data_IF_315610595305
#
_entry.id   IF_315610595305
#
_cell.length_a   1.000
_cell.length_b   1.000
_cell.length_c   1.000
_cell.angle_alpha   90.00
_cell.angle_beta   90.00
_cell.angle_gamma   90.00
#
_symmetry.space_group_name_H-M   'P 1'
#
loop_
_entity.id
_entity.type
_entity.pdbx_description
1 polymer ?
#
# COMPACT_ATOMS: atom_id res chain seq x y z
N UNK A 1 0.23 -8.14 9.79
CA UNK A 1 -0.52 -6.99 10.49
C UNK A 1 -0.73 -6.91 12.19
N UNK A 2 -1.08 -7.84 12.96
CA UNK A 2 -1.25 -7.91 14.31
C UNK A 2 0.18 -7.13 14.81
N UNK A 3 1.32 -7.66 14.60
CA UNK A 3 2.40 -7.15 15.29
C UNK A 3 2.56 -5.71 15.18
N UNK A 4 2.43 -5.11 14.18
CA UNK A 4 2.83 -3.85 13.43
C UNK A 4 1.42 -2.82 14.61
N UNK A 5 0.43 -3.18 14.72
CA UNK A 5 -0.32 -2.46 15.58
C UNK A 5 -0.07 -2.50 16.86
N UNK A 6 0.35 -3.51 17.55
CA UNK A 6 0.80 -3.49 18.75
C UNK A 6 1.90 -2.45 18.89
N UNK A 7 3.11 -2.87 18.10
CA UNK A 7 4.61 -2.09 18.29
C UNK A 7 4.31 -0.39 18.09
N UNK A 8 2.93 -0.14 17.33
CA UNK A 8 2.70 1.17 17.32
C UNK A 8 1.80 1.80 18.64
N UNK A 9 1.03 0.94 19.12
CA UNK A 9 0.42 1.11 20.59
C UNK A 9 1.27 1.23 21.59
N UNK A 10 1.98 0.58 21.58
CA UNK A 10 3.20 0.36 22.81
C UNK A 10 4.33 1.76 22.25
N UNK A 11 4.47 1.79 21.21
CA UNK A 11 4.98 2.90 21.16
C UNK A 11 5.65 3.68 19.89
N UNK A 12 4.63 4.61 19.46
CA UNK A 12 4.68 5.60 18.61
C UNK A 12 5.46 5.55 17.61
N UNK A 13 6.67 6.25 18.31
CA UNK A 13 7.87 6.74 17.95
C UNK A 13 8.88 5.27 17.55
N UNK A 14 8.11 4.27 16.90
CA UNK A 14 8.91 3.27 16.70
C UNK A 14 9.50 3.27 15.63
N UNK A 15 10.63 2.60 14.77
CA UNK A 15 11.26 2.53 13.62
C UNK A 15 10.57 0.70 13.26
N UNK A 16 10.18 0.06 13.50
CA UNK A 16 10.04 -1.43 13.78
C UNK A 16 8.89 -2.27 13.49
N UNK A 17 8.18 -1.07 13.13
CA UNK A 17 6.61 -1.23 12.66
C UNK A 17 7.00 -1.49 11.41
N UNK A 18 7.13 -2.96 10.86
CA UNK A 18 7.15 -3.37 9.46
C UNK A 18 6.64 -4.47 9.14
N UNK A 19 5.95 -4.78 7.54
CA UNK A 19 5.61 -6.00 7.64
C UNK A 19 6.26 -6.42 6.20
N UNK A 20 7.29 -7.58 6.18
CA UNK A 20 7.92 -8.18 5.32
C UNK A 20 6.91 -9.02 4.56
N UNK A 21 7.31 -8.71 3.37
CA UNK A 21 6.18 -9.74 2.33
C UNK A 21 7.19 -10.70 1.43
N UNK A 22 8.49 -10.07 1.15
CA UNK A 22 9.35 -11.07 0.63
C UNK A 22 9.82 -11.88 1.65
N UNK A 23 10.06 -13.09 1.48
CA UNK A 23 11.23 -13.97 2.25
C UNK A 23 12.09 -14.59 1.58
N UNK A 24 13.14 -13.29 2.08
CA UNK A 24 14.76 -14.36 0.99
C UNK A 24 15.09 -15.89 1.09
N UNK A 25 14.58 -16.50 1.98
CA UNK A 25 14.87 -18.05 2.33
C UNK A 25 13.49 -18.83 1.57
N UNK A 26 12.13 -18.12 1.73
CA UNK A 26 11.76 -19.49 0.86
C UNK A 26 11.07 -18.79 -0.69
N UNK A 27 11.53 -17.65 -1.10
CA UNK A 27 11.01 -17.38 -2.02
C UNK A 27 12.32 -17.16 -3.02
N UNK A 28 13.67 -17.30 -2.55
CA UNK A 28 14.44 -17.22 -3.49
C UNK A 28 15.21 -18.75 -3.36
N UNK A 29 15.06 -19.62 -2.84
CA UNK A 29 15.25 -20.79 -3.08
C UNK A 29 14.08 -21.75 -3.61
N UNK A 30 13.10 -21.22 -4.37
CA UNK A 30 12.08 -22.05 -4.77
C UNK A 30 12.16 -21.74 -6.34
N UNK A 31 13.58 -21.95 -7.12
CA UNK A 31 13.61 -21.51 -8.43
C UNK A 31 12.41 -22.12 -9.15
N UNK A 32 10.83 -22.84 -8.52
CA UNK A 32 10.31 -23.41 -9.95
C UNK A 32 8.85 -22.50 -9.58
N UNK A 33 8.87 -21.46 -8.79
CA UNK A 33 7.47 -20.33 -8.14
C UNK A 33 7.41 -19.33 -9.36
N UNK A 34 6.90 -19.32 -10.81
CA UNK A 34 6.36 -18.11 -11.48
C UNK A 34 5.94 -17.60 -11.03
N UNK A 35 4.97 -17.29 -9.62
CA UNK A 35 4.82 -15.93 -8.77
C UNK A 35 5.88 -15.86 -7.90
N UNK A 36 6.66 -13.85 -7.50
CA UNK A 36 7.98 -14.04 -6.45
C UNK A 36 6.92 -12.85 -6.22
N UNK A 37 6.99 -12.94 -5.09
CA UNK A 37 6.18 -11.04 -4.27
C UNK A 37 6.94 -10.25 -4.83
N UNK A 38 6.36 -8.78 -5.40
CA UNK A 38 6.87 -8.17 -5.88
C UNK A 38 7.20 -6.91 -5.24
N UNK A 39 6.09 -6.82 -3.95
CA UNK A 39 6.34 -6.09 -2.64
C UNK A 39 7.39 -6.52 -1.55
N UNK A 40 8.45 -6.27 -1.04
CA UNK A 40 9.08 -6.32 -0.45
C UNK A 40 8.54 -6.26 1.05
N UNK A 41 8.16 -5.26 1.51
CA UNK A 41 8.25 -4.38 2.62
C UNK A 41 7.03 -3.24 2.98
N UNK A 42 6.20 -3.18 3.59
CA UNK A 42 5.65 -2.03 4.01
C UNK A 42 6.40 -1.42 5.71
N UNK A 43 6.62 -0.42 5.38
CA UNK A 43 6.87 0.36 6.92
C UNK A 43 6.15 1.59 7.10
N UNK A 44 5.82 0.88 8.54
CA UNK A 44 4.57 2.02 8.92
C UNK A 44 5.94 3.11 10.06
N UNK A 45 5.41 4.37 10.04
CA UNK A 45 6.27 5.69 10.63
C UNK A 45 5.62 6.44 10.99
N UNK A 46 5.57 6.88 12.34
CA UNK A 46 4.68 7.93 12.73
C UNK A 46 5.83 9.07 12.52
N UNK A 47 5.43 10.45 11.75
CA UNK A 47 5.87 11.49 11.60
C UNK A 47 5.24 12.74 12.14
N UNK A 48 5.69 13.65 12.78
CA UNK A 48 4.80 14.88 12.97
C UNK A 48 2.69 14.44 13.48
N UNK A 49 3.44 13.44 14.48
CA UNK A 49 1.95 12.82 14.72
C UNK A 49 0.68 12.24 13.64
N UNK A 50 1.21 11.67 12.65
CA UNK A 50 0.65 11.14 11.58
C UNK A 50 1.76 9.88 11.30
N UNK A 51 0.52 8.89 10.39
CA UNK A 51 1.15 7.57 10.43
C UNK A 51 1.55 7.50 9.18
N UNK A 52 2.48 7.80 8.66
CA UNK A 52 3.29 7.61 7.14
C UNK A 52 3.59 6.00 6.69
N UNK A 53 3.23 5.79 5.51
CA UNK A 53 3.75 4.66 5.02
C UNK A 53 4.60 4.97 4.05
N UNK A 54 5.47 3.82 4.00
CA UNK A 54 6.98 3.46 3.38
C UNK A 54 6.43 1.98 2.29
N UNK A 55 6.82 2.00 0.89
CA UNK A 55 5.93 0.52 0.28
C UNK A 55 7.72 0.43 -0.38
N UNK A 56 8.52 -0.41 -0.63
CA UNK A 56 9.09 -1.15 -1.68
C UNK A 56 9.05 -2.21 -2.30
N UNK A 57 9.21 -2.05 -3.42
CA UNK A 57 8.66 -2.85 -4.69
C UNK A 57 9.77 -3.22 -5.61
N UNK A 58 10.22 -4.45 -5.55
CA UNK A 58 11.62 -4.64 -6.29
C UNK A 58 10.61 -4.30 -8.08
N UNK A 59 9.62 -4.88 -8.32
CA UNK A 59 8.86 -4.47 -9.92
C UNK A 59 7.11 -4.05 -9.75
N UNK A 60 7.31 -3.34 -10.11
CA UNK A 60 5.83 -2.32 -10.43
C UNK A 60 5.37 -2.24 -11.61
N UNK A 61 4.62 -3.00 -12.22
CA UNK A 61 3.47 -3.07 -13.98
C UNK A 61 2.93 -1.69 -13.70
N UNK A 62 3.47 -0.57 -14.67
CA UNK A 62 2.83 0.71 -14.43
C UNK A 62 0.57 0.23 -14.64
N UNK A 63 0.69 -0.55 -15.30
CA UNK A 63 -1.04 -0.79 -16.09
C UNK A 63 -1.39 -0.84 -15.26
N UNK A 64 -1.29 -2.14 -15.00
CA UNK A 64 -2.60 -2.74 -13.94
C UNK A 64 -1.52 -3.07 -13.00
N UNK A 65 -0.81 -2.72 -12.20
CA UNK A 65 0.33 -3.01 -10.48
C UNK A 65 -0.21 -1.40 -10.52
N UNK A 66 0.38 -1.12 -10.93
CA UNK A 66 0.82 0.90 -10.26
C UNK A 66 -0.94 1.48 -10.18
N UNK A 67 -1.37 1.81 -11.18
CA UNK A 67 -2.67 2.06 -11.27
C UNK A 67 -3.70 0.86 -11.20
N UNK A 68 -3.72 0.36 -11.05
CA UNK A 68 -4.82 -0.72 -11.22
C UNK A 68 -5.18 -1.22 -9.84
N UNK A 69 -4.50 -1.16 -8.50
CA UNK A 69 -4.25 -1.98 -7.74
C UNK A 69 -3.77 -0.90 -6.53
N UNK A 70 -2.68 -1.08 -6.81
CA UNK A 70 -1.33 -1.26 -5.88
C UNK A 70 -1.34 -0.24 -4.64
N UNK A 71 -1.30 1.54 -5.32
CA UNK A 71 -1.68 2.70 -4.90
C UNK A 71 -3.18 2.53 -4.01
N UNK A 72 -4.46 1.93 -4.39
CA UNK A 72 -5.50 2.00 -4.16
C UNK A 72 -5.11 1.09 -2.70
N UNK A 73 -4.65 -0.17 -3.09
CA UNK A 73 -4.48 -0.97 -1.92
C UNK A 73 -3.76 -0.62 -0.49
N UNK A 74 -2.80 0.05 -1.13
CA UNK A 74 -1.88 0.24 -0.14
C UNK A 74 -2.04 1.90 0.66
N UNK A 75 -2.65 2.59 0.07
CA UNK A 75 -3.35 3.84 0.84
C UNK A 75 -4.42 3.24 1.91
N UNK A 76 -5.17 2.69 1.38
CA UNK A 76 -6.69 2.13 2.29
C UNK A 76 -6.23 1.06 3.78
N UNK A 77 -4.89 0.44 2.81
CA UNK A 77 -4.03 -0.43 4.10
C UNK A 77 -3.95 0.23 5.45
N UNK A 78 -3.11 1.29 5.02
CA UNK A 78 -2.72 2.76 5.88
C UNK A 78 -3.59 3.46 6.54
N UNK A 79 -4.74 3.47 6.18
CA UNK A 79 -6.14 4.05 6.63
C UNK A 79 -6.45 3.11 8.01
N UNK A 80 -6.50 1.91 7.12
CA UNK A 80 -6.59 0.60 8.06
C UNK A 80 -6.36 0.77 9.44
N UNK A 81 -4.19 0.52 9.63
CA UNK A 81 -3.65 0.64 10.75
C UNK A 81 -3.63 1.72 11.23
N UNK A 82 -4.18 3.06 11.05
CA UNK A 82 -3.91 4.36 11.04
C UNK A 82 -5.10 4.38 11.66
N UNK A 83 -7.03 4.07 11.73
CA UNK A 83 -7.60 4.05 12.90
C UNK A 83 -7.67 2.95 13.77
N UNK A 84 -6.96 1.76 13.29
CA UNK A 84 -6.65 0.43 14.92
C UNK A 84 -5.90 1.21 15.59
N UNK A 85 -4.95 2.14 15.44
CA UNK A 85 -3.94 2.55 16.07
C UNK A 85 -4.10 4.10 16.15
N UNK A 86 -5.53 4.77 16.24
CA UNK A 86 -5.83 5.99 16.46
C UNK A 86 -4.69 7.57 16.03
N UNK A 87 -4.38 7.01 15.10
CA UNK A 87 -3.33 8.02 14.72
C UNK A 87 -3.69 8.92 13.80
N UNK A 88 -3.87 9.89 13.07
CA UNK A 88 -3.88 10.26 11.82
C UNK A 88 -3.20 10.27 10.62
N UNK A 89 -3.81 9.92 9.35
CA UNK A 89 -3.24 9.32 8.10
C UNK A 89 -1.56 10.90 8.28
N UNK A 90 -0.86 9.70 7.40
CA UNK A 90 0.24 11.22 7.39
C UNK A 90 0.32 10.55 5.69
N UNK A 91 1.68 10.37 5.21
CA UNK A 91 1.82 10.54 3.68
C UNK A 91 2.27 8.97 3.47
N UNK A 92 2.30 9.23 2.05
CA UNK A 92 2.55 7.84 1.19
C UNK A 92 3.73 7.76 0.66
N UNK A 93 4.45 6.76 0.47
CA UNK A 93 5.84 6.75 -0.59
C UNK A 93 5.77 5.50 -1.09
N UNK A 94 5.68 5.75 -2.17
CA UNK A 94 6.05 4.39 -3.18
C UNK A 94 7.23 4.54 -4.40
N UNK A 95 8.17 3.47 -3.88
CA UNK A 95 9.36 3.10 -4.09
C UNK A 95 9.60 1.98 -4.98
N UNK A 96 9.51 2.15 -6.30
CA UNK A 96 9.90 1.05 -7.12
C UNK A 96 11.14 0.92 -7.77
N UNK A 97 12.09 -0.46 -7.85
CA UNK A 97 13.19 -0.37 -8.03
C UNK A 97 13.12 -0.60 -9.47
N UNK A 98 12.10 -1.85 -9.91
CA UNK A 98 11.87 -1.59 -11.60
C UNK A 98 10.70 -1.22 -11.57
N UNK A 99 10.00 0.15 -12.42
CA UNK A 99 9.17 0.44 -12.76
C UNK A 99 8.64 0.16 -14.22
N UNK A 100 7.87 -0.19 -14.65
CA UNK A 100 7.95 -0.70 -16.39
C UNK A 100 6.30 -0.92 -16.49
N UNK A 101 6.80 -1.11 -18.24
CA UNK A 101 5.23 -1.79 -18.67
C UNK A 101 5.96 -2.78 -19.63
N UNK A 102 4.61 -3.49 -20.15
CA UNK A 102 5.29 -4.34 -21.27
C UNK A 102 4.78 -3.83 -22.42
N UNK A 103 5.99 -4.05 -23.33
CA UNK A 103 5.96 -3.56 -24.74
C UNK A 103 4.13 -3.79 -25.66
N UNK A 104 4.06 -5.63 -25.64
CA UNK A 104 2.82 -6.02 -25.74
C UNK A 104 1.64 -4.78 -25.86
N UNK A 105 1.43 -3.95 -24.85
CA UNK A 105 0.23 -3.03 -24.89
C UNK A 105 0.58 -1.48 -24.91
N UNK A 106 1.69 -1.74 -25.98
CA UNK A 106 2.11 0.17 -26.10
C UNK A 106 1.00 0.44 -26.84
N UNK A 107 0.22 0.42 -27.47
CA UNK A 107 -1.23 0.97 -28.27
C UNK A 107 -1.89 1.49 -27.43
N UNK A 108 -2.19 0.53 -26.08
CA UNK A 108 -2.95 1.00 -24.60
C UNK A 108 -2.21 2.09 -24.09
N UNK A 109 -0.99 2.36 -23.88
CA UNK A 109 -0.15 3.48 -23.19
C UNK A 109 -0.54 4.33 -23.95
N UNK A 110 -0.50 4.61 -25.55
CA UNK A 110 -0.17 5.37 -26.67
C UNK A 110 -1.64 6.61 -26.11
N UNK A 111 -2.98 5.90 -25.89
CA UNK A 111 -3.97 5.84 -26.02
C UNK A 111 -4.42 6.73 -24.70
N UNK A 112 -3.63 6.18 -23.81
CA UNK A 112 -3.56 6.85 -22.58
C UNK A 112 -3.07 7.98 -22.45
N UNK A 113 -1.91 8.31 -22.90
CA UNK A 113 -1.04 9.16 -23.40
C UNK A 113 -1.65 10.99 -24.06
N UNK A 114 -2.85 9.96 -24.97
CA UNK A 114 -3.34 10.98 -25.76
C UNK A 114 -4.90 11.40 -25.19
N UNK A 115 -4.76 10.27 -23.89
CA UNK A 115 -6.33 10.75 -23.69
C UNK A 115 -6.58 12.22 -22.93
N UNK A 116 -7.84 12.92 -23.49
CA UNK A 116 -7.15 14.06 -22.76
C UNK A 116 -7.52 14.26 -21.23
N UNK A 117 -7.37 15.29 -20.32
CA UNK A 117 -7.01 15.12 -19.15
C UNK A 117 -8.34 15.13 -18.64
N UNK A 118 -8.52 13.96 -18.18
CA UNK A 118 -10.01 13.24 -17.18
C UNK A 118 -9.80 12.83 -15.67
N UNK A 119 -10.08 14.32 -15.15
CA UNK A 119 -9.49 13.82 -13.41
C UNK A 119 -11.37 13.13 -13.31
N UNK A 120 -11.71 12.26 -12.74
CA UNK A 120 -12.48 11.65 -11.79
C UNK A 120 -13.39 12.60 -10.95
N UNK A 121 -12.54 13.68 -10.36
CA UNK A 121 -13.20 14.51 -9.63
C UNK A 121 -14.04 15.70 -10.25
N UNK A 122 -13.75 15.91 -11.63
CA UNK A 122 -14.55 16.73 -12.27
C UNK A 122 -15.29 16.50 -12.77
N UNK A 123 -15.88 15.13 -13.37
CA UNK A 123 -16.85 14.25 -13.74
C UNK A 123 -17.90 13.89 -12.36
N UNK A 124 -17.53 13.60 -11.27
CA UNK A 124 -18.10 13.07 -10.19
C UNK A 124 -17.98 14.05 -9.22
N UNK A 125 -19.25 14.21 -8.44
CA UNK A 125 -19.32 14.77 -7.09
C UNK A 125 -18.24 14.15 -5.98
N UNK A 126 -17.76 15.29 -5.61
CA UNK A 126 -16.30 14.23 -4.81
C UNK A 126 -17.10 13.35 -3.65
N UNK A 127 -17.03 12.47 -3.76
CA UNK A 127 -17.40 11.61 -2.92
C UNK A 127 -16.88 11.37 -1.56
N UNK A 128 -17.63 11.70 -0.81
CA UNK A 128 -16.88 11.47 1.13
C UNK A 128 -16.59 9.64 1.21
N UNK A 129 -15.16 10.07 0.88
CA UNK A 129 -14.60 8.82 1.45
C UNK A 129 -15.01 8.73 2.52
N UNK A 130 -15.59 8.44 3.45
CA UNK A 130 -16.25 8.14 4.81
C UNK A 130 -14.97 7.30 5.51
N UNK A 131 -13.98 7.96 6.30
CA UNK A 131 -12.82 7.60 6.60
C UNK A 131 -12.88 6.13 7.32
N UNK A 132 -12.26 5.20 7.53
CA UNK A 132 -12.55 4.08 8.46
C UNK A 132 -12.18 4.70 10.08
N UNK A 133 -13.94 5.02 10.40
CA UNK A 133 -14.05 5.69 11.40
C UNK A 133 -13.79 4.93 12.91
N UNK A 134 -12.64 5.38 13.93
CA UNK A 134 -12.34 4.65 14.99
C UNK A 134 -13.67 4.10 15.80
N UNK A 135 -14.97 4.33 15.62
CA UNK A 135 -16.12 4.36 16.32
C UNK A 135 -16.69 2.51 15.54
N UNK A 136 -15.82 1.77 14.80
CA UNK A 136 -16.27 0.49 14.81
C UNK A 136 -15.01 -0.02 14.80
N UNK A 137 -15.17 -0.42 16.33
CA UNK A 137 -13.94 -1.15 16.85
C UNK A 137 -13.53 -2.55 16.32
N UNK A 138 -12.43 -2.37 14.87
CA UNK A 138 -11.64 -3.20 14.43
C UNK A 138 -10.77 -3.69 15.92
N UNK A 139 -10.72 -2.71 16.76
CA UNK A 139 -9.65 -3.99 17.69
C UNK A 139 -10.13 -4.79 18.31
N UNK A 140 -11.25 -5.75 18.08
CA UNK A 140 -11.54 -6.96 18.95
C UNK A 140 -12.24 -7.76 17.64
N UNK A 141 -11.51 -7.64 16.27
CA UNK A 141 -11.26 -8.54 15.41
C UNK A 141 -10.46 -9.73 16.17
N UNK A 142 -11.08 -10.40 16.59
CA UNK A 142 -9.89 -11.90 17.33
C UNK A 142 -9.62 -12.14 15.89
N UNK A 143 -8.38 -12.40 15.06
CA UNK A 143 -7.98 -12.92 13.90
C UNK A 143 -7.51 -14.10 14.76
N UNK A 144 -8.34 -15.12 14.56
CA UNK A 144 -8.05 -16.79 14.71
C UNK A 144 -7.24 -17.11 13.47
N UNK A 145 -6.18 -17.15 13.98
CA UNK A 145 -5.42 -17.86 12.57
C UNK A 145 -5.43 -19.60 12.71
#
# INVERSE_FOLDING_TARGET
>A
MGAVVEELRARPSTRRAIIGLLDPVDDHYNFTAKDYPCTQYLHFIVRNGCLDLDIHIRSNDILWGLTGVNIFEFTVFQELVASMVNIPIGKYFHIADSLHYYTDYQQRMDNILQAPHFDIYDHTAPFTIHRISSNHSLANMDIAL
#
